data_IF_858352273493
#
_entry.id   IF_858352273493
#
_cell.length_a   1.000
_cell.length_b   1.000
_cell.length_c   1.000
_cell.angle_alpha   90.00
_cell.angle_beta   90.00
_cell.angle_gamma   90.00
#
_symmetry.space_group_name_H-M   'P 1'
#
loop_
_entity.id
_entity.type
_entity.pdbx_description
1 polymer ?
#
# COMPACT_ATOMS: atom_id res chain seq x y z
N UNK A 1 -62.89 -80.17 -31.76
CA UNK A 1 -63.95 -80.05 -32.67
C UNK A 1 -63.74 -80.74 -34.30
N UNK A 2 -63.77 -81.79 -34.09
CA UNK A 2 -65.53 -82.83 -33.76
C UNK A 2 -66.01 -82.80 -34.38
N UNK A 3 -66.20 -82.90 -36.16
CA UNK A 3 -67.28 -83.05 -36.64
C UNK A 3 -67.04 -83.87 -38.45
N UNK A 4 -66.09 -84.26 -38.42
CA UNK A 4 -65.70 -85.12 -39.48
C UNK A 4 -65.72 -86.23 -39.70
N UNK A 5 -65.70 -87.35 -38.44
CA UNK A 5 -65.98 -88.25 -38.11
C UNK A 5 -67.60 -88.98 -38.24
N UNK A 6 -68.23 -88.57 -38.48
CA UNK A 6 -69.39 -88.66 -38.38
C UNK A 6 -70.57 -88.75 -39.70
N UNK A 7 -69.76 -87.70 -40.46
CA UNK A 7 -70.29 -88.41 -41.99
C UNK A 7 -70.17 -89.73 -42.46
N UNK A 8 -69.29 -90.47 -42.13
CA UNK A 8 -69.26 -91.67 -42.75
C UNK A 8 -69.79 -92.61 -41.61
N UNK A 9 -71.03 -93.28 -41.66
CA UNK A 9 -71.66 -94.27 -41.62
C UNK A 9 -72.95 -94.71 -43.14
N UNK A 10 -72.94 -94.18 -44.05
CA UNK A 10 -73.68 -94.29 -45.30
C UNK A 10 -73.10 -94.43 -46.41
N UNK A 11 -71.80 -94.25 -46.68
CA UNK A 11 -71.43 -94.49 -48.17
C UNK A 11 -70.87 -96.11 -48.34
N UNK A 12 -71.00 -96.79 -47.83
CA UNK A 12 -70.90 -98.54 -47.69
C UNK A 12 -72.12 -99.15 -48.28
N UNK A 13 -73.09 -98.08 -48.14
CA UNK A 13 -74.67 -98.66 -48.94
C UNK A 13 -74.74 -98.62 -50.38
N UNK A 14 -74.63 -99.37 -50.90
CA UNK A 14 -74.82 -99.12 -52.49
C UNK A 14 -75.94 -98.36 -53.03
N UNK A 15 -75.60 -97.16 -52.92
CA UNK A 15 -76.22 -96.00 -52.82
C UNK A 15 -77.06 -96.14 -54.57
N UNK A 16 -78.15 -96.85 -54.72
CA UNK A 16 -78.64 -97.23 -56.31
C UNK A 16 -79.86 -96.44 -56.41
N UNK A 17 -79.46 -94.95 -57.16
CA UNK A 17 -80.25 -93.75 -57.86
C UNK A 17 -81.93 -94.83 -58.17
N UNK A 18 -82.70 -93.96 -58.20
CA UNK A 18 -84.00 -94.47 -58.54
C UNK A 18 -84.03 -94.08 -60.12
N UNK A 19 -84.80 -94.75 -60.67
CA UNK A 19 -84.93 -94.92 -62.10
C UNK A 19 -86.21 -93.95 -62.61
N UNK A 20 -85.75 -92.78 -63.13
CA UNK A 20 -86.82 -91.71 -63.90
C UNK A 20 -86.72 -91.49 -65.62
N UNK A 21 -87.88 -92.03 -65.75
CA UNK A 21 -88.21 -92.40 -67.47
C UNK A 21 -87.42 -91.02 -68.40
N UNK A 22 -86.96 -89.74 -67.62
CA UNK A 22 -86.09 -89.18 -68.32
C UNK A 22 -84.82 -88.68 -67.52
N UNK A 23 -83.90 -89.43 -66.94
CA UNK A 23 -82.77 -89.70 -65.90
C UNK A 23 -81.28 -89.66 -66.66
N UNK A 24 -80.12 -89.37 -66.10
CA UNK A 24 -79.15 -89.66 -66.78
C UNK A 24 -78.62 -91.57 -67.26
N UNK A 25 -77.63 -91.92 -68.10
CA UNK A 25 -77.43 -92.72 -68.34
C UNK A 25 -77.17 -93.73 -67.53
N UNK A 26 -77.72 -94.67 -67.07
CA UNK A 26 -77.02 -95.12 -65.76
C UNK A 26 -75.56 -95.74 -65.97
N UNK A 27 -75.36 -96.71 -66.94
CA UNK A 27 -73.96 -96.75 -67.25
C UNK A 27 -72.79 -95.50 -67.40
N UNK A 28 -72.85 -94.97 -67.73
CA UNK A 28 -72.35 -93.30 -67.89
C UNK A 28 -71.97 -93.11 -66.32
N UNK A 29 -72.92 -93.05 -65.42
CA UNK A 29 -73.25 -92.60 -63.99
C UNK A 29 -72.57 -93.32 -63.60
N UNK A 30 -72.73 -94.77 -63.57
CA UNK A 30 -72.09 -96.09 -63.19
C UNK A 30 -70.25 -95.96 -63.26
N UNK A 31 -70.14 -95.33 -64.69
CA UNK A 31 -68.70 -95.26 -64.96
C UNK A 31 -67.77 -93.67 -64.48
N UNK A 32 -68.89 -93.02 -63.96
CA UNK A 32 -68.13 -92.08 -63.38
C UNK A 32 -68.02 -92.04 -61.89
N UNK A 33 -68.81 -92.85 -61.29
CA UNK A 33 -69.35 -93.11 -59.73
C UNK A 33 -67.39 -93.95 -59.53
N UNK A 34 -67.47 -94.93 -60.60
CA UNK A 34 -65.88 -96.07 -60.81
C UNK A 34 -64.80 -94.81 -60.68
N UNK A 35 -64.45 -94.00 -61.76
CA UNK A 35 -63.74 -93.19 -61.73
C UNK A 35 -63.82 -92.43 -60.08
N UNK A 36 -64.96 -91.37 -60.02
CA UNK A 36 -65.00 -90.51 -59.00
C UNK A 36 -64.38 -92.19 -57.41
N UNK A 37 -64.74 -92.66 -57.50
CA UNK A 37 -63.98 -93.49 -56.18
C UNK A 37 -62.67 -93.64 -56.08
N UNK A 38 -62.29 -93.94 -57.52
CA UNK A 38 -61.11 -94.05 -58.16
C UNK A 38 -59.86 -92.95 -57.96
N UNK A 39 -60.60 -91.61 -57.66
CA UNK A 39 -60.18 -90.40 -57.36
C UNK A 39 -60.10 -90.11 -56.20
N UNK A 40 -61.11 -90.25 -54.97
CA UNK A 40 -61.06 -90.50 -53.92
C UNK A 40 -59.97 -91.75 -52.93
N UNK A 41 -60.12 -92.36 -53.77
CA UNK A 41 -58.86 -93.51 -53.02
C UNK A 41 -57.30 -92.76 -53.66
N UNK A 42 -57.67 -92.34 -54.64
CA UNK A 42 -55.78 -91.84 -55.44
C UNK A 42 -55.79 -90.73 -54.29
N UNK A 43 -56.36 -89.92 -54.26
CA UNK A 43 -56.66 -88.66 -53.38
C UNK A 43 -56.22 -89.11 -51.55
N UNK A 44 -56.84 -89.99 -51.34
CA UNK A 44 -56.91 -90.62 -49.82
C UNK A 44 -55.21 -91.06 -49.72
N UNK A 45 -54.77 -91.74 -50.55
CA UNK A 45 -53.36 -92.15 -50.94
C UNK A 45 -52.55 -91.04 -51.08
N UNK A 46 -52.66 -90.08 -51.47
CA UNK A 46 -51.91 -88.92 -51.94
C UNK A 46 -51.66 -88.34 -50.65
N UNK A 47 -52.96 -88.46 -49.76
CA UNK A 47 -53.18 -87.53 -48.45
C UNK A 47 -52.49 -88.24 -47.19
N UNK A 48 -52.69 -89.46 -47.44
CA UNK A 48 -51.46 -90.19 -46.46
C UNK A 48 -49.89 -90.62 -46.44
N UNK A 49 -49.67 -90.08 -47.97
CA UNK A 49 -48.36 -90.26 -48.05
C UNK A 49 -47.42 -88.52 -47.25
N UNK A 50 -48.48 -87.70 -48.05
CA UNK A 50 -48.48 -86.26 -47.41
C UNK A 50 -48.07 -85.95 -45.95
N UNK A 51 -49.10 -86.75 -45.23
CA UNK A 51 -49.03 -87.15 -43.46
C UNK A 51 -48.08 -87.79 -43.61
N UNK A 52 -47.55 -88.86 -43.80
CA UNK A 52 -46.63 -89.33 -43.64
C UNK A 52 -44.94 -88.42 -43.80
N UNK A 53 -44.99 -87.62 -44.51
CA UNK A 53 -43.34 -86.84 -45.22
C UNK A 53 -43.71 -85.54 -44.45
N UNK A 54 -44.48 -85.38 -43.58
CA UNK A 54 -45.30 -84.29 -42.56
C UNK A 54 -44.67 -84.45 -41.84
N UNK A 55 -45.14 -86.23 -41.25
CA UNK A 55 -44.18 -86.62 -39.89
C UNK A 55 -43.02 -86.93 -40.09
N UNK A 56 -42.42 -87.23 -41.08
CA UNK A 56 -40.84 -87.47 -41.13
C UNK A 56 -40.01 -86.40 -41.29
N UNK A 57 -40.28 -84.97 -41.71
CA UNK A 57 -39.63 -84.08 -41.75
C UNK A 57 -40.27 -83.12 -40.74
N UNK A 58 -41.40 -83.73 -39.65
CA UNK A 58 -41.21 -83.14 -38.05
C UNK A 58 -39.95 -83.84 -37.24
N UNK A 59 -39.78 -85.01 -37.21
CA UNK A 59 -38.45 -86.12 -36.97
C UNK A 59 -37.45 -85.57 -37.11
N UNK A 60 -37.33 -85.10 -38.31
CA UNK A 60 -36.19 -84.43 -38.95
C UNK A 60 -35.76 -83.21 -38.19
N UNK A 61 -36.77 -82.48 -38.39
CA UNK A 61 -36.61 -80.71 -37.46
C UNK A 61 -36.43 -81.30 -36.30
N UNK A 62 -36.66 -81.93 -35.40
CA UNK A 62 -36.71 -82.46 -34.20
C UNK A 62 -35.28 -82.69 -33.86
N UNK A 63 -35.16 -83.60 -34.36
CA UNK A 63 -33.82 -84.41 -34.38
C UNK A 63 -32.49 -83.36 -34.95
N UNK A 64 -32.82 -82.62 -35.49
CA UNK A 64 -31.47 -81.40 -36.16
C UNK A 64 -32.21 -80.20 -34.78
N UNK A 65 -33.46 -80.15 -34.25
CA UNK A 65 -32.88 -79.12 -33.32
C UNK A 65 -32.64 -79.59 -31.57
N UNK A 66 -32.27 -80.99 -31.25
CA UNK A 66 -31.93 -81.82 -30.30
C UNK A 66 -30.47 -81.75 -30.82
N UNK A 67 -29.97 -82.31 -31.90
CA UNK A 67 -28.83 -82.09 -31.75
C UNK A 67 -27.99 -80.64 -32.42
N UNK A 68 -28.79 -79.98 -32.46
CA UNK A 68 -28.34 -78.28 -32.01
C UNK A 68 -28.48 -77.62 -31.04
N UNK A 69 -29.22 -78.73 -29.68
CA UNK A 69 -29.64 -78.02 -28.30
C UNK A 69 -28.10 -78.28 -27.94
N UNK A 70 -27.45 -76.81 -27.50
CA UNK A 70 -25.93 -76.85 -26.79
C UNK A 70 -26.64 -77.95 -25.34
N UNK A 71 -25.96 -78.87 -25.29
CA UNK A 71 -26.31 -79.91 -23.97
C UNK A 71 -26.13 -78.64 -22.76
N UNK A 72 -26.67 -78.78 -21.50
CA UNK A 72 -26.60 -78.18 -20.44
C UNK A 72 -25.12 -77.73 -20.14
N UNK A 73 -24.40 -78.65 -20.57
CA UNK A 73 -22.75 -78.63 -19.85
C UNK A 73 -22.05 -77.76 -20.83
N UNK A 74 -22.14 -77.85 -22.52
CA UNK A 74 -22.06 -77.09 -23.49
C UNK A 74 -22.16 -75.18 -23.01
N UNK A 75 -23.51 -75.30 -22.12
CA UNK A 75 -23.47 -73.58 -22.03
C UNK A 75 -22.91 -73.72 -20.57
N UNK A 76 -22.81 -74.38 -19.46
CA UNK A 76 -22.24 -74.12 -18.40
C UNK A 76 -20.56 -73.94 -18.84
N UNK A 77 -19.90 -74.66 -19.59
CA UNK A 77 -18.42 -74.24 -19.97
C UNK A 77 -18.34 -72.59 -20.55
N UNK A 78 -19.05 -72.70 -21.51
CA UNK A 78 -19.33 -71.40 -22.13
C UNK A 78 -19.34 -70.01 -21.02
N UNK A 79 -20.63 -70.30 -20.41
CA UNK A 79 -20.46 -69.35 -19.22
C UNK A 79 -19.34 -69.40 -17.99
N UNK A 80 -18.78 -70.22 -17.93
CA UNK A 80 -17.37 -70.58 -17.33
C UNK A 80 -16.41 -69.55 -17.75
N UNK A 81 -16.36 -69.81 -19.28
CA UNK A 81 -15.68 -69.28 -19.91
C UNK A 81 -16.05 -67.78 -20.09
N UNK A 82 -16.59 -67.10 -19.77
CA UNK A 82 -17.54 -65.65 -20.32
C UNK A 82 -16.20 -65.16 -18.47
N UNK A 83 -17.23 -66.00 -17.52
CA UNK A 83 -17.04 -65.20 -16.17
C UNK A 83 -15.36 -65.18 -15.96
N UNK A 84 -14.67 -66.27 -16.18
CA UNK A 84 -13.31 -66.21 -16.02
C UNK A 84 -12.38 -65.30 -17.08
N UNK A 85 -13.39 -64.94 -18.47
CA UNK A 85 -12.41 -63.77 -18.98
C UNK A 85 -12.87 -62.48 -18.84
N UNK A 86 -14.13 -61.87 -18.27
CA UNK A 86 -14.97 -61.18 -17.56
C UNK A 86 -13.95 -60.55 -16.48
N UNK A 87 -13.69 -62.00 -15.83
CA UNK A 87 -12.53 -61.93 -14.07
C UNK A 87 -11.29 -61.53 -14.74
N UNK A 88 -10.61 -62.43 -15.71
CA UNK A 88 -9.30 -61.78 -16.01
C UNK A 88 -9.36 -60.07 -16.65
N UNK A 89 -10.52 -59.36 -17.26
CA UNK A 89 -10.58 -58.08 -18.13
C UNK A 89 -10.59 -57.31 -16.25
N UNK A 90 -11.12 -58.14 -15.41
CA UNK A 90 -11.89 -56.98 -14.53
C UNK A 90 -10.81 -56.69 -13.50
N UNK A 91 -9.86 -57.79 -13.19
CA UNK A 91 -8.22 -57.91 -12.59
C UNK A 91 -7.47 -57.00 -13.32
N UNK A 92 -7.36 -57.07 -15.04
CA UNK A 92 -6.22 -55.96 -15.78
C UNK A 92 -6.64 -54.70 -15.23
N UNK A 93 -8.07 -54.30 -15.09
CA UNK A 93 -8.65 -53.05 -15.18
C UNK A 93 -8.36 -52.69 -13.99
N UNK A 94 -8.29 -53.51 -12.98
CA UNK A 94 -8.21 -53.07 -11.48
C UNK A 94 -6.47 -52.97 -11.18
N UNK A 95 -5.62 -53.35 -12.08
CA UNK A 95 -4.00 -53.37 -11.78
C UNK A 95 -4.01 -51.78 -12.99
N UNK A 96 -4.25 -51.67 -14.50
CA UNK A 96 -4.16 -51.16 -14.59
C UNK A 96 -4.81 -49.33 -13.70
N UNK A 97 -5.68 -49.68 -13.41
CA UNK A 97 -6.10 -48.50 -12.22
C UNK A 97 -5.20 -48.19 -10.74
N UNK A 98 -4.86 -49.14 -10.77
CA UNK A 98 -3.74 -48.86 -9.29
C UNK A 98 -2.29 -48.47 -9.71
N UNK A 99 -2.31 -48.39 -10.74
CA UNK A 99 -0.85 -48.38 -11.63
C UNK A 99 -0.57 -46.94 -11.81
N UNK A 100 -2.18 -46.20 -12.22
CA UNK A 100 -2.54 -45.03 -12.82
C UNK A 100 -2.44 -44.10 -11.51
N UNK A 101 -3.66 -44.80 -10.13
CA UNK A 101 -3.33 -43.93 -8.93
C UNK A 101 -2.45 -44.13 -8.39
N UNK A 102 -1.59 -45.09 -8.31
CA UNK A 102 -0.13 -44.70 -7.53
C UNK A 102 0.85 -43.66 -8.64
N UNK A 103 0.80 -43.64 -10.03
CA UNK A 103 1.49 -42.28 -10.77
C UNK A 103 0.66 -41.51 -10.92
N UNK A 104 -0.71 -41.32 -10.21
CA UNK A 104 -0.76 -39.77 -9.82
C UNK A 104 -0.26 -39.22 -8.76
N UNK A 105 -0.81 -40.35 -7.47
CA UNK A 105 0.09 -40.06 -6.05
C UNK A 105 1.27 -39.64 -6.27
N UNK A 106 1.97 -40.70 -7.11
CA UNK A 106 3.62 -39.95 -6.68
C UNK A 106 3.94 -38.42 -8.09
N UNK A 107 3.29 -38.26 -8.90
CA UNK A 107 3.24 -37.05 -9.63
C UNK A 107 2.58 -36.22 -8.81
N UNK A 108 1.39 -36.26 -7.86
CA UNK A 108 0.97 -35.32 -6.98
C UNK A 108 1.73 -35.09 -5.73
N UNK A 109 2.50 -35.63 -5.20
CA UNK A 109 3.52 -36.24 -4.05
C UNK A 109 4.88 -34.89 -4.40
N UNK A 110 5.50 -35.15 -5.57
CA UNK A 110 6.37 -34.28 -6.17
C UNK A 110 6.23 -32.93 -6.60
N UNK A 111 4.75 -32.95 -7.39
CA UNK A 111 4.75 -31.33 -7.70
C UNK A 111 4.05 -30.54 -6.35
N UNK A 112 3.61 -31.16 -4.81
CA UNK A 112 3.53 -30.39 -3.99
C UNK A 112 4.94 -30.78 -3.06
N UNK A 113 5.82 -30.72 -3.36
CA UNK A 113 7.06 -30.92 -2.69
C UNK A 113 7.74 -29.67 -3.15
N UNK A 114 7.29 -29.98 -4.54
CA UNK A 114 8.08 -28.89 -5.24
C UNK A 114 7.86 -27.60 -5.22
N UNK A 115 6.47 -27.23 -4.93
CA UNK A 115 5.84 -26.47 -4.69
C UNK A 115 6.28 -25.79 -3.16
N UNK A 116 6.48 -26.93 -2.57
CA UNK A 116 6.90 -26.28 -0.92
C UNK A 116 8.30 -25.60 -1.15
N UNK A 117 8.94 -26.65 -1.96
CA UNK A 117 10.81 -26.26 -1.59
C UNK A 117 10.53 -25.00 -2.39
N UNK A 118 10.03 -24.71 -3.52
CA UNK A 118 9.78 -23.30 -4.14
C UNK A 118 9.87 -21.82 -2.96
N UNK A 119 8.67 -22.42 -2.57
CA UNK A 119 7.84 -21.23 -1.66
C UNK A 119 8.74 -21.45 -0.38
N UNK A 120 9.51 -22.18 0.11
CA UNK A 120 10.59 -21.91 1.06
C UNK A 120 11.49 -21.44 0.84
N UNK A 121 12.18 -21.59 -0.52
CA UNK A 121 13.24 -20.76 -1.21
C UNK A 121 12.86 -19.45 -1.34
N UNK A 122 11.74 -19.09 -1.57
CA UNK A 122 11.43 -17.47 -1.95
C UNK A 122 11.27 -16.87 -0.51
N UNK A 123 10.51 -17.79 0.28
CA UNK A 123 10.41 -16.76 1.95
C UNK A 123 11.59 -17.05 2.00
N UNK A 124 13.09 -17.70 2.16
CA UNK A 124 14.25 -17.59 2.50
C UNK A 124 14.87 -16.26 1.61
N UNK A 125 14.78 -16.20 1.00
CA UNK A 125 15.39 -15.27 -0.04
C UNK A 125 14.85 -14.07 0.22
N UNK A 126 13.43 -13.57 0.43
CA UNK A 126 12.49 -12.64 0.79
C UNK A 126 13.25 -12.09 2.26
N UNK A 127 13.43 -13.00 3.44
CA UNK A 127 13.78 -12.38 4.74
C UNK A 127 15.12 -12.35 4.45
N UNK A 128 16.01 -13.11 3.85
CA UNK A 128 17.39 -12.28 3.56
C UNK A 128 17.47 -11.06 3.01
N UNK A 129 16.43 -10.99 1.65
CA UNK A 129 16.82 -9.93 1.31
C UNK A 129 16.14 -8.52 2.01
N UNK A 130 15.42 -8.72 3.06
CA UNK A 130 14.63 -7.82 4.01
C UNK A 130 15.45 -7.63 5.50
N UNK A 131 16.56 -8.62 5.34
CA UNK A 131 17.31 -8.80 6.81
C UNK A 131 18.64 -7.43 6.03
N UNK A 132 19.04 -7.72 4.72
CA UNK A 132 20.07 -6.74 4.10
C UNK A 132 19.71 -5.80 4.13
N UNK A 133 18.41 -5.71 3.44
CA UNK A 133 18.08 -3.96 3.50
C UNK A 133 17.62 -3.06 4.93
N UNK A 134 17.46 -3.87 5.95
CA UNK A 134 17.24 -3.69 7.04
C UNK A 134 18.68 -3.47 8.27
N UNK A 135 19.57 -4.12 8.10
CA UNK A 135 21.01 -3.87 8.18
C UNK A 135 21.59 -2.93 7.33
N UNK A 136 21.46 -2.71 6.38
CA UNK A 136 21.97 -1.53 5.20
C UNK A 136 21.17 -0.39 5.50
N UNK A 137 19.51 -0.09 6.26
CA UNK A 137 19.41 1.14 6.68
C UNK A 137 19.87 1.53 7.58
N UNK A 138 20.12 0.69 8.86
CA UNK A 138 20.45 0.65 9.98
C UNK A 138 21.77 1.00 10.26
N UNK A 139 22.69 0.87 9.24
CA UNK A 139 24.35 1.51 9.12
C UNK A 139 24.08 2.90 8.43
N UNK A 140 23.59 2.95 7.49
CA UNK A 140 23.29 4.60 6.73
C UNK A 140 22.53 5.74 8.25
N UNK A 141 21.47 4.74 8.95
CA UNK A 141 21.13 5.61 10.13
C UNK A 141 21.94 6.18 11.12
N UNK A 142 22.46 4.76 11.58
CA UNK A 142 23.94 4.96 12.02
C UNK A 142 24.91 6.04 11.99
N UNK A 143 25.65 5.97 10.83
CA UNK A 143 26.45 7.24 10.09
C UNK A 143 25.64 8.26 10.13
N UNK A 144 24.66 8.28 9.49
CA UNK A 144 23.96 9.84 9.46
C UNK A 144 23.82 10.49 10.77
N UNK A 145 22.84 9.67 11.91
CA UNK A 145 23.33 9.97 12.97
C UNK A 145 25.39 10.49 13.86
N UNK A 146 25.96 9.50 13.38
CA UNK A 146 27.07 10.34 13.65
C UNK A 146 27.23 11.49 13.34
N UNK A 147 27.07 11.41 11.59
CA UNK A 147 27.75 12.60 11.16
C UNK A 147 26.68 13.95 11.68
N UNK A 148 25.82 13.95 11.76
CA UNK A 148 24.87 15.08 12.80
C UNK A 148 25.36 14.86 14.00
N UNK A 149 25.75 14.18 14.75
CA UNK A 149 26.26 14.27 16.09
C UNK A 149 27.56 15.03 15.99
N UNK A 150 28.71 14.56 15.29
CA UNK A 150 29.93 15.00 15.09
C UNK A 150 29.91 16.77 14.46
N UNK A 151 28.91 17.03 13.55
CA UNK A 151 28.85 18.33 13.18
C UNK A 151 27.89 19.06 14.69
N UNK A 152 27.20 19.42 15.06
CA UNK A 152 26.22 19.20 16.10
C UNK A 152 27.46 19.61 17.30
N UNK A 153 28.42 18.83 17.52
CA UNK A 153 29.80 18.75 18.49
C UNK A 153 30.55 19.77 18.03
N UNK A 154 31.10 19.88 16.38
CA UNK A 154 31.95 20.90 15.43
C UNK A 154 31.53 22.52 16.47
N UNK A 155 29.67 22.72 16.00
CA UNK A 155 29.16 23.98 16.09
C UNK A 155 28.89 24.45 17.24
N UNK A 156 28.82 23.61 18.29
CA UNK A 156 28.86 23.76 19.44
C UNK A 156 30.30 24.38 20.30
N UNK A 157 31.11 23.55 19.58
CA UNK A 157 32.80 23.47 20.14
C UNK A 157 32.95 25.11 19.34
N UNK A 158 32.69 25.72 18.15
CA UNK A 158 32.64 27.00 17.46
C UNK A 158 32.02 27.80 18.34
N UNK A 159 31.34 27.57 18.82
CA UNK A 159 30.06 28.91 19.48
C UNK A 159 30.77 28.66 20.70
N UNK A 160 30.97 28.07 22.08
CA UNK A 160 31.77 28.54 23.23
C UNK A 160 33.27 29.08 22.46
N UNK A 161 33.92 28.43 21.42
CA UNK A 161 35.08 29.40 21.86
C UNK A 161 34.85 30.72 21.36
N UNK A 162 34.11 31.28 20.30
CA UNK A 162 33.25 32.66 19.70
C UNK A 162 32.86 33.31 20.86
N UNK A 163 31.96 32.23 22.04
CA UNK A 163 31.40 33.35 22.85
C UNK A 163 32.49 33.61 24.17
N UNK A 164 33.08 32.49 24.50
CA UNK A 164 34.66 32.58 24.86
C UNK A 164 35.13 34.09 24.83
N UNK A 165 35.41 34.06 23.59
CA UNK A 165 36.67 35.44 22.95
C UNK A 165 36.18 36.88 23.30
N UNK A 166 34.43 36.83 22.77
CA UNK A 166 33.74 37.77 22.86
C UNK A 166 33.45 38.05 24.75
N UNK A 167 33.54 37.19 25.65
CA UNK A 167 33.19 37.48 26.57
C UNK A 167 35.19 38.53 27.72
N UNK A 168 36.14 37.40 27.01
CA UNK A 168 37.13 38.04 27.09
C UNK A 168 37.54 39.40 26.81
N UNK A 169 36.90 39.55 25.23
CA UNK A 169 37.00 41.12 25.05
C UNK A 169 36.12 42.22 26.07
N UNK A 170 34.81 41.58 25.88
CA UNK A 170 34.22 42.26 26.34
C UNK A 170 34.80 42.89 28.47
N UNK A 171 35.19 41.64 28.94
CA UNK A 171 35.85 42.23 30.38
C UNK A 171 37.27 42.63 29.76
N UNK A 172 37.88 42.36 28.59
CA UNK A 172 39.07 43.34 28.64
C UNK A 172 38.64 44.78 28.40
N UNK A 173 37.19 44.86 27.62
CA UNK A 173 37.58 46.03 27.86
C UNK A 173 36.63 47.24 28.31
N UNK A 174 35.86 46.59 29.63
CA UNK A 174 35.73 46.56 31.30
C UNK A 174 36.72 46.80 31.66
N UNK A 175 37.59 46.27 31.96
CA UNK A 175 38.78 46.52 32.85
C UNK A 175 39.47 47.91 32.62
N UNK A 176 40.15 47.68 31.08
CA UNK A 176 40.06 49.83 30.39
C UNK A 176 39.43 50.50 30.88
N UNK A 177 37.84 50.20 31.05
CA UNK A 177 37.15 51.77 31.14
C UNK A 177 37.59 51.84 32.95
N UNK A 178 37.01 50.93 33.66
CA UNK A 178 37.58 51.18 34.89
C UNK A 178 38.50 51.50 35.35
N UNK A 179 40.06 51.29 35.00
CA UNK A 179 41.36 52.11 34.95
C UNK A 179 41.33 53.41 34.66
N UNK A 180 40.72 53.23 33.31
CA UNK A 180 40.49 55.03 32.80
C UNK A 180 39.58 55.92 33.84
N UNK A 181 38.66 55.38 34.28
CA UNK A 181 37.80 56.02 35.18
C UNK A 181 38.97 56.40 36.90
N UNK A 182 39.53 55.01 37.28
CA UNK A 182 40.05 55.13 38.60
C UNK A 182 41.42 56.19 37.86
N UNK A 183 41.96 56.46 37.19
CA UNK A 183 42.92 57.29 37.24
C UNK A 183 42.39 58.63 36.64
N UNK A 184 41.29 58.57 35.79
CA UNK A 184 40.70 60.17 36.11
C UNK A 184 40.40 60.85 37.41
N UNK A 185 39.89 59.61 38.00
CA UNK A 185 39.27 60.22 40.25
C UNK A 185 40.32 60.37 40.47
N UNK A 186 41.88 59.66 39.91
CA UNK A 186 43.06 59.67 40.68
C UNK A 186 43.60 61.03 40.89
N UNK A 187 43.42 61.63 39.12
CA UNK A 187 43.95 62.87 38.74
C UNK A 187 42.94 63.92 39.52
N UNK A 188 41.86 63.89 39.48
CA UNK A 188 40.50 64.81 40.09
C UNK A 188 40.90 64.52 41.90
N UNK A 189 41.18 63.76 42.61
CA UNK A 189 41.31 64.07 43.89
C UNK A 189 42.92 65.00 44.14
N UNK A 190 44.12 64.47 43.20
CA UNK A 190 45.22 65.43 43.51
C UNK A 190 45.33 66.67 43.13
N UNK A 191 44.42 66.70 41.79
CA UNK A 191 44.02 68.28 41.44
C UNK A 191 43.38 68.66 42.58
N UNK A 192 42.56 68.39 43.70
CA UNK A 192 41.46 68.95 44.37
C UNK A 192 42.82 68.92 45.70
N UNK A 193 43.34 68.61 45.68
CA UNK A 193 44.30 67.79 46.77
C UNK A 193 44.98 69.66 46.85
N UNK A 194 45.49 69.68 45.88
CA UNK A 194 46.47 70.66 45.09
C UNK A 194 45.71 72.15 45.26
N UNK A 195 44.76 72.15 44.73
CA UNK A 195 43.94 73.31 44.72
C UNK A 195 43.36 73.64 46.38
N UNK A 196 43.43 72.13 47.18
CA UNK A 196 43.11 72.64 49.01
C UNK A 196 44.65 72.81 49.61
N UNK A 197 45.71 72.66 49.07
CA UNK A 197 47.11 73.08 49.90
C UNK A 197 47.47 74.09 49.11
N UNK A 198 46.91 74.94 48.13
CA UNK A 198 47.20 76.14 47.75
C UNK A 198 46.02 76.75 48.37
N UNK A 199 44.70 76.54 48.51
CA UNK A 199 43.97 77.38 49.32
C UNK A 199 43.96 78.04 50.52
N UNK A 200 45.12 76.73 51.40
CA UNK A 200 45.27 76.48 53.04
C UNK A 200 46.91 77.51 52.57
N UNK A 201 47.41 77.34 51.81
CA UNK A 201 48.61 78.33 51.89
C UNK A 201 48.23 80.02 51.38
N UNK A 202 47.24 80.20 50.50
CA UNK A 202 46.91 81.81 50.36
C UNK A 202 46.13 81.72 51.79
N UNK A 203 45.09 81.37 52.42
CA UNK A 203 44.79 81.46 53.56
C UNK A 203 46.00 81.99 54.90
N UNK A 204 46.84 81.41 54.47
CA UNK A 204 48.51 81.44 55.13
C UNK A 204 48.77 82.76 55.33
N UNK A 205 49.26 82.89 53.45
CA UNK A 205 50.17 84.30 52.97
C UNK A 205 48.94 85.56 53.32
N UNK A 206 47.63 85.11 53.65
CA UNK A 206 46.56 85.86 54.02
C UNK A 206 46.65 86.86 55.20
N UNK A 207 46.74 85.29 56.05
CA UNK A 207 47.11 85.46 57.95
C UNK A 207 48.37 86.30 58.39
N UNK A 208 49.32 86.09 57.51
CA UNK A 208 50.80 86.66 57.50
C UNK A 208 50.51 88.14 57.05
N UNK A 209 49.68 88.42 56.39
CA UNK A 209 49.53 89.58 55.70
C UNK A 209 48.88 90.73 56.67
N UNK A 210 47.97 89.90 56.90
CA UNK A 210 47.36 90.25 58.43
C UNK A 210 48.04 90.51 59.37
N UNK A 211 48.46 90.14 60.06
CA UNK A 211 49.66 90.10 61.18
C UNK A 211 50.95 90.96 60.81
N UNK A 212 50.95 91.05 59.40
CA UNK A 212 52.41 92.32 59.06
C UNK A 212 51.31 93.19 58.98
N UNK A 213 50.44 93.40 58.66
CA UNK A 213 49.71 94.99 58.82
C UNK A 213 49.66 95.39 60.01
N UNK A 214 48.73 94.52 61.16
CA UNK A 214 48.71 94.43 62.09
C UNK A 214 50.00 95.29 63.62
N UNK A 215 50.93 94.66 62.43
CA UNK A 215 52.36 94.83 63.28
C UNK A 215 52.87 96.47 62.79
N UNK A 216 52.53 96.22 61.61
CA UNK A 216 52.61 97.60 60.54
C UNK A 216 51.55 99.22 61.29
N UNK A 217 50.09 98.75 61.89
CA UNK A 217 49.54 99.58 62.38
C UNK A 217 49.83 99.95 64.04
N UNK A 218 50.76 98.81 64.54
CA UNK A 218 51.24 98.61 66.08
C UNK A 218 51.80 100.06 66.07
N UNK A 219 53.18 99.71 64.67
CA UNK A 219 54.40 100.95 64.67
C UNK A 219 53.83 101.90 63.83
N UNK A 220 52.59 102.15 63.24
CA UNK A 220 52.37 103.85 62.81
C UNK A 220 51.64 104.48 63.86
N UNK A 221 51.05 103.97 64.44
CA UNK A 221 50.53 104.84 65.65
C UNK A 221 49.31 105.28 65.60
N UNK A 222 48.25 105.78 66.72
CA UNK A 222 47.35 106.16 65.98
C UNK A 222 47.10 106.73 65.15
N UNK A 223 45.93 105.96 64.11
CA UNK A 223 45.42 107.06 62.97
C UNK A 223 45.13 108.81 62.51
N UNK A 224 45.06 108.60 63.75
CA UNK A 224 45.08 110.31 64.47
C UNK A 224 46.43 111.40 63.54
N UNK A 225 47.31 110.27 63.70
CA UNK A 225 48.90 111.17 62.64
C UNK A 225 48.87 111.43 61.80
N UNK A 226 47.95 109.95 61.35
CA UNK A 226 48.59 109.82 59.50
C UNK A 226 47.48 110.73 58.65
N UNK A 227 46.24 110.89 59.25
CA UNK A 227 44.85 111.81 58.84
C UNK A 227 45.60 113.39 58.79
N UNK A 228 46.25 113.81 60.04
CA UNK A 228 47.33 115.49 59.41
C UNK A 228 47.94 115.67 58.90
N UNK A 229 48.80 114.43 58.28
CA UNK A 229 49.51 114.16 56.97
C UNK A 229 49.32 114.32 55.57
N UNK A 230 47.97 113.45 55.43
CA UNK A 230 47.34 113.48 54.30
C UNK A 230 46.32 114.55 54.35
N UNK A 231 46.15 115.71 55.32
CA UNK A 231 45.75 117.05 55.56
C UNK A 231 46.23 118.09 54.84
N UNK A 232 47.70 117.80 54.89
CA UNK A 232 48.90 118.68 54.15
C UNK A 232 49.82 118.53 52.97
N UNK A 233 48.77 117.35 52.03
CA UNK A 233 49.26 117.73 50.33
C UNK A 233 48.84 117.49 49.19
N UNK A 234 48.93 118.25 47.94
CA UNK A 234 47.54 118.07 47.00
C UNK A 234 47.17 117.27 46.41
N UNK A 235 45.84 117.19 46.05
CA UNK A 235 44.94 116.27 44.69
C UNK A 235 45.84 116.60 43.44
N UNK A 236 45.84 115.50 42.49
CA UNK A 236 46.15 115.91 41.11
C UNK A 236 45.18 114.64 40.15
N UNK A 237 44.95 114.87 39.24
CA UNK A 237 43.83 114.82 38.82
C UNK A 237 43.77 113.31 37.55
N UNK A 238 42.33 113.11 37.29
CA UNK A 238 41.61 112.00 36.83
C UNK A 238 42.99 111.83 35.35
N UNK A 239 42.56 110.91 34.52
CA UNK A 239 43.03 110.63 33.27
C UNK A 239 42.54 108.78 32.89
N UNK A 240 41.01 108.66 32.17
CA UNK A 240 41.16 107.70 31.85
C UNK A 240 41.39 107.14 30.29
N UNK A 241 41.88 106.51 29.47
CA UNK A 241 41.67 106.54 28.37
C UNK A 241 41.97 105.16 27.89
N UNK A 242 41.27 104.30 26.89
CA UNK A 242 41.27 103.57 26.25
C UNK A 242 42.22 104.08 24.96
N UNK A 243 42.78 102.73 24.43
CA UNK A 243 42.80 102.29 23.12
C UNK A 243 43.65 101.35 22.81
N UNK A 244 42.82 100.36 22.07
CA UNK A 244 43.18 99.46 20.67
C UNK A 244 43.98 99.83 20.09
N UNK A 245 44.95 98.63 19.77
CA UNK A 245 45.65 98.44 18.78
C UNK A 245 45.09 97.03 18.10
N UNK A 246 44.49 97.30 16.83
CA UNK A 246 44.16 96.58 15.42
C UNK A 246 44.71 96.68 14.64
N UNK A 247 45.74 95.87 14.14
CA UNK A 247 46.13 95.56 12.57
C UNK A 247 46.88 94.74 12.31
N UNK A 248 45.98 93.47 11.77
CA UNK A 248 46.09 93.28 10.67
C UNK A 248 47.15 93.28 9.24
N UNK A 249 46.88 92.35 8.40
CA UNK A 249 47.80 92.10 7.66
C UNK A 249 47.79 89.94 7.19
N UNK A 250 47.12 89.83 7.19
CA UNK A 250 46.04 89.55 5.55
C UNK A 250 47.46 89.02 4.49
N UNK A 251 46.93 88.00 3.79
CA UNK A 251 45.97 86.52 3.50
C UNK A 251 47.17 86.07 2.49
N UNK A 252 46.44 84.93 1.81
CA UNK A 252 45.12 84.56 1.28
C UNK A 252 44.84 82.85 1.48
N UNK A 253 44.04 82.20 1.45
CA UNK A 253 42.75 81.74 1.41
C UNK A 253 42.96 81.02 -0.19
N UNK A 254 41.96 80.27 -0.78
CA UNK A 254 40.47 79.68 0.00
C UNK A 254 40.49 78.00 0.02
N UNK A 255 39.42 77.84 1.08
CA UNK A 255 37.95 77.61 0.75
C UNK A 255 37.33 76.59 1.50
N UNK A 256 36.48 77.42 2.72
CA UNK A 256 35.17 76.84 3.72
C UNK A 256 34.23 76.11 2.75
N UNK A 257 33.06 75.79 3.08
CA UNK A 257 32.67 75.49 4.48
C UNK A 257 32.57 74.56 5.12
N UNK A 258 31.43 74.63 6.31
CA UNK A 258 30.38 74.42 7.18
C UNK A 258 29.71 73.67 6.91
N UNK A 259 28.78 73.00 7.85
CA UNK A 259 28.80 73.36 9.28
C UNK A 259 28.30 72.15 10.14
N UNK A 260 28.64 71.85 11.38
CA UNK A 260 28.01 71.94 12.89
C UNK A 260 26.33 71.80 13.00
N UNK A 261 25.97 71.71 14.10
CA UNK A 261 24.60 70.56 14.26
C UNK A 261 23.96 71.35 15.61
N UNK A 262 22.78 70.34 15.76
CA UNK A 262 22.32 70.15 17.30
C UNK A 262 21.34 69.21 17.17
N UNK A 263 21.43 68.42 18.45
CA UNK A 263 20.55 67.51 18.97
C UNK A 263 19.58 67.87 19.12
N UNK A 264 18.14 67.13 18.95
CA UNK A 264 16.98 67.02 20.06
C UNK A 264 15.64 66.38 19.51
N UNK A 265 15.18 65.22 19.91
CA UNK A 265 14.25 64.75 20.06
C UNK A 265 12.66 64.67 19.28
N UNK A 266 12.43 63.72 18.93
CA UNK A 266 10.55 63.55 18.11
C UNK A 266 10.41 61.90 18.62
N UNK A 267 9.47 61.73 18.70
CA UNK A 267 8.58 60.23 18.89
C UNK A 267 7.78 60.18 17.91
N UNK A 268 6.82 59.36 17.42
CA UNK A 268 6.49 58.33 16.26
C UNK A 268 5.53 58.38 15.84
N UNK A 269 5.52 57.89 14.57
CA UNK A 269 4.42 56.58 13.89
C UNK A 269 4.13 56.45 12.12
N UNK A 270 4.21 55.36 11.88
CA UNK A 270 3.12 55.20 10.64
C UNK A 270 3.32 55.40 8.95
N UNK A 271 3.75 54.96 8.31
CA UNK A 271 2.96 53.88 7.69
C UNK A 271 3.86 53.25 5.91
N UNK A 272 3.20 52.16 5.72
CA UNK A 272 3.48 51.52 4.68
C UNK A 272 4.52 51.50 3.42
N UNK A 273 4.83 50.00 3.26
CA UNK A 273 5.28 50.26 1.22
C UNK A 273 4.75 49.51 0.89
N UNK A 274 4.80 49.56 -0.74
CA UNK A 274 4.28 48.70 -1.72
C UNK A 274 5.16 48.22 -2.91
N UNK A 275 5.34 47.24 -3.24
CA UNK A 275 5.18 46.41 -4.07
C UNK A 275 5.29 44.76 -4.23
N UNK A 276 4.21 44.18 -5.11
CA UNK A 276 3.53 42.64 -5.76
C UNK A 276 4.78 42.08 -6.66
N UNK A 277 5.45 41.06 -6.76
CA UNK A 277 4.14 40.04 -7.78
C UNK A 277 4.03 38.28 -6.99
N UNK A 278 3.07 37.41 -7.86
CA UNK A 278 2.39 37.35 -7.89
C UNK A 278 1.60 36.21 -7.15
N UNK A 279 0.04 35.98 -7.59
CA UNK A 279 -0.73 35.40 -6.58
C UNK A 279 -1.18 33.80 -6.82
N UNK A 280 -1.17 32.90 -5.33
CA UNK A 280 -1.58 31.70 -5.19
C UNK A 280 -2.80 31.48 -4.36
N UNK A 281 -3.92 31.26 -4.75
CA UNK A 281 -4.86 31.16 -4.04
C UNK A 281 -4.86 30.62 -2.66
N UNK A 282 -5.42 31.56 -1.50
CA UNK A 282 -5.99 31.05 0.26
C UNK A 282 -7.31 30.34 -0.40
N UNK A 283 -7.62 29.00 0.25
CA UNK A 283 -8.83 28.73 0.34
C UNK A 283 -8.86 28.62 1.69
N UNK A 284 -10.43 28.64 2.54
CA UNK A 284 -10.82 28.61 3.32
C UNK A 284 -10.83 27.34 4.29
N UNK A 285 -10.52 27.16 5.56
CA UNK A 285 -11.04 26.04 6.13
C UNK A 285 -12.23 25.89 6.19
N UNK A 286 -13.28 24.97 5.66
CA UNK A 286 -14.48 24.14 6.04
C UNK A 286 -14.30 22.89 6.38
N UNK A 287 -15.14 22.31 7.13
CA UNK A 287 -14.67 21.34 8.16
C UNK A 287 -14.97 19.78 6.61
N UNK A 288 -13.34 19.17 6.58
CA UNK A 288 -13.33 17.87 5.07
C UNK A 288 -14.44 17.01 5.67
N UNK A 289 -15.49 16.61 5.97
CA UNK A 289 -16.04 15.21 5.28
C UNK A 289 -15.56 14.09 4.72
N UNK A 290 -15.37 13.07 5.94
CA UNK A 290 -14.82 11.75 5.21
C UNK A 290 -14.66 11.26 3.79
N UNK A 291 -13.45 10.77 2.96
CA UNK A 291 -14.15 9.86 2.21
C UNK A 291 -14.51 8.78 2.06
N UNK A 292 -16.08 8.58 1.71
CA UNK A 292 -16.54 7.24 1.83
C UNK A 292 -15.63 6.44 0.84
N UNK A 293 -14.89 5.65 1.19
CA UNK A 293 -13.89 4.67 0.70
C UNK A 293 -15.80 3.54 0.36
N UNK A 294 -15.66 3.09 -0.85
CA UNK A 294 -16.66 1.73 -0.95
C UNK A 294 -15.68 0.91 0.04
N UNK A 295 -16.07 0.35 1.01
CA UNK A 295 -16.02 -0.75 1.57
C UNK A 295 -17.12 -1.80 0.78
N UNK A 296 -16.61 -2.50 0.49
CA UNK A 296 -17.40 -3.89 0.50
C UNK A 296 -17.43 -4.73 1.37
N UNK A 297 -18.64 -5.01 2.08
CA UNK A 297 -18.65 -5.61 2.81
C UNK A 297 -18.19 -7.19 2.64
N UNK A 298 -17.12 -7.64 3.16
CA UNK A 298 -16.92 -8.75 2.84
C UNK A 298 -18.41 -10.16 3.76
N UNK A 299 -18.90 -11.18 2.89
CA UNK A 299 -20.02 -11.59 3.86
C UNK A 299 -19.07 -12.36 4.97
N UNK A 300 -19.69 -12.58 5.89
CA UNK A 300 -19.58 -13.27 6.92
C UNK A 300 -19.78 -14.64 6.64
N UNK A 301 -18.21 -15.93 6.34
CA UNK A 301 -18.99 -16.79 6.76
C UNK A 301 -19.96 -17.96 7.56
N UNK A 302 -20.91 -18.47 7.68
CA UNK A 302 -21.97 -19.39 8.24
C UNK A 302 -23.28 -18.97 8.32
N UNK A 303 -23.98 -19.87 7.63
CA UNK A 303 -25.15 -20.86 7.62
C UNK A 303 -25.89 -21.10 6.16
N UNK A 304 -26.41 -22.34 6.09
CA UNK A 304 -26.68 -22.82 4.92
C UNK A 304 -28.37 -22.77 4.62
N UNK A 305 -28.63 -21.94 3.51
CA UNK A 305 -30.00 -21.94 3.55
C UNK A 305 -30.52 -23.03 2.84
N UNK A 306 -31.72 -23.59 2.65
CA UNK A 306 -32.02 -24.69 1.83
C UNK A 306 -32.95 -24.59 0.56
N UNK A 307 -32.46 -23.65 -0.04
CA UNK A 307 -33.25 -24.13 -1.42
C UNK A 307 -32.71 -23.26 -2.83
N UNK A 308 -31.88 -24.18 -3.88
CA UNK A 308 -31.73 -23.92 -4.80
C UNK A 308 -32.03 -25.18 -5.81
N UNK A 309 -32.66 -24.64 -6.21
CA UNK A 309 -33.78 -26.16 -7.41
C UNK A 309 -32.48 -26.22 -8.21
N UNK A 310 -32.43 -27.63 -8.53
CA UNK A 310 -31.37 -28.26 -9.46
C UNK A 310 -31.81 -27.69 -10.93
N UNK A 311 -30.53 -27.22 -11.57
CA UNK A 311 -31.12 -26.86 -12.97
C UNK A 311 -29.86 -27.53 -13.99
N UNK A 312 -30.39 -28.55 -14.33
CA UNK A 312 -29.82 -29.73 -15.11
C UNK A 312 -28.98 -28.40 -16.48
N UNK A 313 -28.12 -28.82 -17.16
CA UNK A 313 -27.78 -27.90 -18.53
C UNK A 313 -27.94 -28.83 -19.40
N UNK A 314 -28.48 -28.45 -21.00
CA UNK A 314 -28.60 -28.82 -21.62
C UNK A 314 -27.75 -30.00 -22.60
N UNK A 315 -27.83 -31.01 -23.25
CA UNK A 315 -27.04 -31.97 -23.80
C UNK A 315 -26.41 -31.44 -25.27
N UNK A 316 -26.00 -31.64 -25.43
CA UNK A 316 -25.29 -31.30 -26.96
C UNK A 316 -26.12 -31.74 -28.18
N UNK A 317 -25.96 -31.13 -29.74
CA UNK A 317 -26.46 -31.78 -30.99
C UNK A 317 -25.04 -32.86 -31.15
N UNK A 318 -25.80 -33.82 -31.72
CA UNK A 318 -24.97 -34.59 -32.74
C UNK A 318 -24.40 -34.30 -33.69
N UNK A 319 -23.43 -34.34 -34.09
CA UNK A 319 -22.52 -34.37 -35.15
C UNK A 319 -23.28 -35.55 -36.49
N UNK A 320 -23.64 -35.13 -37.84
CA UNK A 320 -23.76 -36.16 -39.07
C UNK A 320 -22.87 -35.81 -40.15
N UNK A 321 -22.43 -36.38 -40.46
CA UNK A 321 -20.77 -36.99 -41.27
C UNK A 321 -20.65 -36.17 -42.72
N UNK A 322 -19.72 -36.04 -43.04
CA UNK A 322 -19.11 -35.64 -44.54
C UNK A 322 -19.48 -36.61 -45.18
N UNK A 323 -20.12 -36.22 -46.84
CA UNK A 323 -19.38 -37.50 -47.82
C UNK A 323 -19.27 -35.93 -48.61
#
# INVERSE_FOLDING_TARGET
MSNEAEILPNLLREETFEIVMRGYNRRQVDEYIARTRNQIRELEARLSRALDEVERTRREMTEVREARRPTGDDLSERLRQIINLAEEEAQSKLGDADQKVTQIRQDAEKEAKRVIDEAHGKSERTVAQAQENASHMLSAAKQESERVLSSAKQEADKLLLDTRNDAERTLTNAERRASAINEDASDRLTQLTQQHSQALGRLGEISETLVGLLRNEDKAGPLEKMVSDIAAAPRQDRGERQDRQERQGDGQGPGRPQGQPQAQHARPQQQAPHAQPPAHPHAQPQPHAHPQGQAHPMPPAGQPDPQRIIQVPPSPPASDPAE
#
